data_IF_448854094069
#
_entry.id   IF_448854094069
#
_cell.length_a   1.000
_cell.length_b   1.000
_cell.length_c   1.000
_cell.angle_alpha   90.00
_cell.angle_beta   90.00
_cell.angle_gamma   90.00
#
_symmetry.space_group_name_H-M   'P 1'
#
loop_
_entity.id
_entity.type
_entity.pdbx_description
1 polymer ?
#
# COMPACT_ATOMS: atom_id res chain seq x y z
N UNK A 1 10.83 -0.42 25.53
CA UNK A 1 9.47 -0.68 26.07
C UNK A 1 8.22 -1.52 25.01
N UNK A 2 7.48 -1.81 24.77
CA UNK A 2 6.35 -1.22 23.61
C UNK A 2 5.49 -0.99 23.97
N UNK A 3 4.17 -0.08 23.70
CA UNK A 3 3.48 0.86 23.95
C UNK A 3 1.73 0.77 23.37
N UNK A 4 0.91 0.93 23.35
CA UNK A 4 -0.29 1.06 22.98
C UNK A 4 -0.65 2.03 22.04
N UNK A 5 -0.69 2.10 20.68
CA UNK A 5 -1.26 2.57 19.47
C UNK A 5 -2.47 2.68 19.32
N UNK A 6 -2.97 4.24 19.41
CA UNK A 6 -4.31 4.19 18.84
C UNK A 6 -4.75 5.06 17.79
N UNK A 7 -3.84 5.50 16.97
CA UNK A 7 -3.85 7.06 16.02
C UNK A 7 -2.45 6.46 15.25
N UNK A 8 -3.03 6.41 13.81
CA UNK A 8 -2.10 5.83 12.59
C UNK A 8 -1.60 4.65 12.85
N UNK A 9 -0.53 4.25 11.90
CA UNK A 9 0.10 2.92 11.85
C UNK A 9 0.63 1.82 12.68
N UNK A 10 0.45 1.40 13.37
CA UNK A 10 1.35 0.96 14.65
C UNK A 10 2.37 -0.16 13.65
N UNK A 11 3.26 0.20 14.29
CA UNK A 11 4.89 -0.59 14.62
C UNK A 11 5.34 -1.77 15.19
N UNK A 12 5.56 -2.91 14.52
CA UNK A 12 5.83 -4.05 15.33
C UNK A 12 7.00 -4.00 16.52
N UNK A 13 8.15 -2.71 16.26
CA UNK A 13 8.88 -2.75 17.34
C UNK A 13 8.45 -2.01 18.34
N UNK A 14 7.62 -0.74 17.97
CA UNK A 14 7.45 0.00 19.48
C UNK A 14 5.76 -0.63 19.71
N UNK A 15 4.88 -1.39 18.95
CA UNK A 15 3.09 -0.77 19.31
C UNK A 15 3.37 -2.40 19.40
N UNK A 16 1.93 -2.73 20.52
CA UNK A 16 1.87 -3.88 20.53
C UNK A 16 0.61 -4.00 19.85
N UNK A 17 0.56 -5.22 19.29
CA UNK A 17 0.17 -5.20 18.03
C UNK A 17 -0.66 -6.91 17.96
N UNK A 18 -1.86 -7.59 17.28
CA UNK A 18 -2.40 -8.72 17.67
C UNK A 18 -1.33 -9.48 16.22
N UNK A 19 -1.35 -10.69 16.72
CA UNK A 19 -0.46 -11.81 15.11
C UNK A 19 -1.47 -11.21 13.89
N UNK A 20 -1.25 -11.06 12.81
CA UNK A 20 -1.67 -10.96 11.30
C UNK A 20 -0.92 -11.43 10.34
N UNK A 21 0.14 -12.84 11.24
CA UNK A 21 0.65 -13.60 10.22
C UNK A 21 0.03 -14.34 9.21
N UNK A 22 -0.82 -15.57 10.05
CA UNK A 22 -1.90 -15.93 9.12
C UNK A 22 -2.84 -15.44 7.88
N UNK A 23 -2.89 -14.25 8.09
CA UNK A 23 -3.86 -13.50 6.98
C UNK A 23 -2.84 -12.59 6.30
N UNK A 24 -1.52 -12.35 6.37
CA UNK A 24 -0.57 -12.20 5.61
C UNK A 24 -0.51 -13.40 4.37
N UNK A 25 -0.44 -14.39 5.05
CA UNK A 25 0.27 -15.67 4.33
C UNK A 25 -1.30 -16.10 3.32
N UNK A 26 -2.19 -15.96 3.91
CA UNK A 26 -3.64 -15.88 3.32
C UNK A 26 -3.68 -15.01 1.87
N UNK A 27 -3.59 -13.12 1.77
CA UNK A 27 -2.93 -12.73 1.30
C UNK A 27 -2.23 -12.74 0.05
N UNK A 28 -1.13 -13.49 0.26
CA UNK A 28 0.20 -14.07 -0.45
C UNK A 28 -0.19 -14.74 -1.49
N UNK A 29 -0.96 -15.29 -1.21
CA UNK A 29 -1.54 -16.82 -1.93
C UNK A 29 -2.01 -16.15 -3.01
N UNK A 30 -3.00 -14.85 -3.25
CA UNK A 30 -3.87 -14.67 -3.98
C UNK A 30 -2.60 -13.86 -5.28
N UNK A 31 -1.95 -13.77 -4.25
CA UNK A 31 -1.18 -12.49 -5.10
C UNK A 31 -0.10 -13.91 -6.22
N UNK A 32 0.69 -14.54 -5.20
CA UNK A 32 1.53 -15.58 -6.22
C UNK A 32 0.27 -16.27 -7.37
N UNK A 33 -0.91 -16.29 -7.20
CA UNK A 33 -1.83 -16.37 -7.88
C UNK A 33 -2.26 -15.72 -9.08
N UNK A 34 -1.88 -13.98 -9.16
CA UNK A 34 -2.18 -13.20 -10.07
C UNK A 34 -3.68 -12.98 -9.23
N UNK A 35 -4.34 -13.06 -8.24
CA UNK A 35 -5.38 -12.75 -8.22
C UNK A 35 -5.86 -11.21 -7.43
N UNK A 36 -7.23 -10.72 -8.07
CA UNK A 36 -6.97 -9.37 -7.22
C UNK A 36 -7.93 -10.44 -5.77
N UNK A 37 -7.90 -9.14 -4.47
CA UNK A 37 -8.49 -9.56 -3.56
C UNK A 37 -8.68 -8.15 -2.68
N UNK A 38 -9.92 -8.19 -1.72
CA UNK A 38 -10.13 -7.18 -1.11
C UNK A 38 -9.81 -7.08 0.35
N UNK A 39 -9.86 -6.02 1.24
CA UNK A 39 -10.32 -6.37 2.96
C UNK A 39 -10.68 -5.49 2.76
N UNK A 40 -12.06 -6.02 3.64
CA UNK A 40 -13.09 -5.44 3.75
C UNK A 40 -13.11 -5.81 5.68
N UNK A 41 -12.94 -4.38 6.45
CA UNK A 41 -12.89 -4.45 7.88
C UNK A 41 -13.66 -3.54 8.17
N UNK A 42 -14.45 -3.04 9.15
CA UNK A 42 -14.66 -2.59 9.84
C UNK A 42 -13.54 -0.88 10.44
N UNK A 43 -13.65 -0.04 10.66
CA UNK A 43 -12.60 1.36 11.15
C UNK A 43 -12.00 1.06 12.54
N UNK A 44 -10.85 1.41 12.24
CA UNK A 44 -9.64 1.33 13.86
C UNK A 44 -9.61 -0.19 13.66
N UNK A 45 -9.64 -1.70 12.65
CA UNK A 45 -9.63 -2.96 12.64
C UNK A 45 -8.06 -2.75 12.52
N UNK A 46 -7.33 -2.08 12.17
CA UNK A 46 -5.79 -2.85 11.91
C UNK A 46 -5.37 -2.61 10.70
N UNK A 47 -6.47 -1.88 9.37
CA UNK A 47 -6.15 -2.14 7.95
C UNK A 47 -5.48 -1.27 7.72
N UNK A 48 -4.66 -0.19 7.74
CA UNK A 48 -3.66 0.63 7.27
C UNK A 48 -2.37 -0.61 7.58
N UNK A 49 -2.39 -0.55 8.95
CA UNK A 49 -1.03 -1.74 9.92
C UNK A 49 -1.48 -2.52 8.96
N UNK A 50 -2.30 -3.20 9.07
CA UNK A 50 -2.40 -4.67 7.81
C UNK A 50 -1.39 -4.66 5.85
N UNK A 51 -1.78 -3.80 5.52
CA UNK A 51 -1.25 -3.50 4.19
C UNK A 51 0.34 -2.56 4.72
N UNK A 52 0.39 -1.87 5.70
CA UNK A 52 2.11 -1.81 5.72
C UNK A 52 2.81 -2.82 5.72
N UNK A 53 2.44 -3.81 6.65
CA UNK A 53 2.82 -4.45 6.87
C UNK A 53 2.94 -6.07 5.77
N UNK A 54 1.99 -5.99 4.90
CA UNK A 54 1.72 -6.21 3.45
C UNK A 54 2.95 -6.09 3.05
N UNK A 55 3.29 -4.56 2.63
CA UNK A 55 4.14 -4.15 1.95
C UNK A 55 5.67 -4.67 2.15
N UNK A 56 5.91 -4.37 3.60
CA UNK A 56 7.42 -4.76 4.22
C UNK A 56 7.66 -5.80 3.83
N UNK A 57 6.39 -6.68 3.74
CA UNK A 57 7.07 -8.41 3.36
C UNK A 57 6.94 -8.73 1.57
N UNK A 58 7.02 -7.78 1.29
CA UNK A 58 6.25 -7.68 -0.23
C UNK A 58 7.47 -6.73 -1.15
N UNK A 59 8.28 -5.47 -0.64
CA UNK A 59 8.98 -4.81 -1.01
C UNK A 59 10.56 -5.47 -1.78
N UNK A 60 11.13 -6.49 -0.88
CA UNK A 60 12.24 -7.14 -1.48
C UNK A 60 11.62 -8.13 -2.80
N UNK A 61 10.47 -8.46 -3.18
CA UNK A 61 10.46 -9.27 -4.31
C UNK A 61 9.61 -8.63 -5.38
N UNK A 62 8.93 -7.77 -4.93
CA UNK A 62 7.74 -6.77 -6.14
C UNK A 62 7.87 -5.21 -6.18
N UNK A 63 7.86 -4.91 -6.92
CA UNK A 63 7.69 -3.64 -7.39
C UNK A 63 6.38 -2.68 -6.66
N UNK A 64 6.38 -2.11 -5.81
CA UNK A 64 5.16 -1.51 -5.17
C UNK A 64 4.29 -0.22 -5.34
N UNK A 65 3.11 0.04 -6.06
CA UNK A 65 2.77 1.56 -6.07
C UNK A 65 1.69 1.44 -4.69
N UNK A 66 1.86 2.04 -3.64
CA UNK A 66 0.91 2.49 -2.46
C UNK A 66 -0.01 3.84 -2.45
N UNK A 67 -0.81 3.34 -3.00
CA UNK A 67 -2.18 4.40 -3.57
C UNK A 67 -3.29 4.50 -2.94
N UNK A 68 -4.15 5.94 -2.44
CA UNK A 68 -5.28 6.16 -2.09
C UNK A 68 -5.69 7.18 -3.37
N UNK A 69 -7.17 6.49 -3.15
CA UNK A 69 -7.66 7.58 -4.50
C UNK A 69 -8.88 8.03 -3.42
N UNK A 70 -8.88 8.39 -2.11
CA UNK A 70 -9.37 8.96 -1.31
C UNK A 70 -9.12 10.62 -1.55
N UNK A 71 -10.14 11.13 -1.33
CA UNK A 71 -9.86 12.95 -2.13
C UNK A 71 -10.04 12.88 -3.47
N UNK A 72 -10.22 12.06 -4.53
CA UNK A 72 -10.24 12.45 -6.05
C UNK A 72 -11.78 12.50 -6.24
N UNK A 73 -11.84 13.52 -7.07
CA UNK A 73 -13.33 13.95 -7.73
C UNK A 73 -13.92 12.99 -8.52
N UNK A 74 -14.83 12.61 -9.16
CA UNK A 74 -15.47 12.15 -10.75
C UNK A 74 -14.92 12.50 -11.48
N UNK A 75 -14.28 13.92 -11.76
CA UNK A 75 -13.37 13.95 -12.82
C UNK A 75 -12.18 13.42 -13.33
N UNK A 76 -11.70 12.47 -12.09
CA UNK A 76 -10.72 11.75 -12.33
C UNK A 76 -10.98 10.87 -12.27
N UNK A 77 -12.40 9.89 -12.53
CA UNK A 77 -12.61 8.91 -13.06
C UNK A 77 -13.25 8.41 -13.83
N UNK A 78 -13.98 9.88 -14.75
CA UNK A 78 -14.21 10.04 -15.59
C UNK A 78 -14.25 10.58 -16.96
N UNK A 79 -12.70 11.19 -16.74
CA UNK A 79 -12.33 11.67 -18.35
C UNK A 79 -10.84 11.28 -18.48
N UNK A 80 -10.80 11.20 -19.47
CA UNK A 80 -9.73 9.95 -19.91
C UNK A 80 -8.46 10.89 -19.79
N UNK A 81 -8.34 12.15 -20.28
CA UNK A 81 -7.56 12.67 -20.39
C UNK A 81 -6.48 13.80 -18.65
N UNK A 82 -7.51 13.86 -17.85
CA UNK A 82 -7.40 13.78 -16.29
C UNK A 82 -6.76 12.40 -15.69
N UNK A 83 -6.83 11.23 -15.60
CA UNK A 83 -6.75 10.25 -15.08
C UNK A 83 -4.95 10.27 -16.25
N UNK A 84 -4.85 9.73 -17.06
CA UNK A 84 -3.50 9.66 -18.14
C UNK A 84 -2.86 10.31 -17.37
N UNK A 85 -2.96 12.08 -17.44
CA UNK A 85 -2.08 13.48 -16.55
C UNK A 85 -1.96 13.33 -14.84
N UNK A 86 -3.09 12.56 -14.15
CA UNK A 86 -2.90 12.18 -12.85
C UNK A 86 -2.07 10.98 -12.60
N UNK A 87 -2.79 9.87 -13.24
CA UNK A 87 -2.15 8.80 -12.45
C UNK A 87 -1.03 8.26 -12.47
N UNK A 88 0.05 8.44 -13.30
CA UNK A 88 1.54 7.90 -13.08
C UNK A 88 2.06 9.36 -12.01
N UNK A 89 2.20 10.35 -11.86
CA UNK A 89 2.19 11.28 -10.16
C UNK A 89 1.46 11.02 -9.19
N UNK A 90 0.34 9.81 -9.39
CA UNK A 90 -0.20 9.33 -8.19
C UNK A 90 0.73 7.99 -7.77
N UNK A 91 1.23 7.54 -8.70
CA UNK A 91 1.42 5.46 -8.10
C UNK A 91 3.06 6.17 -7.89
N UNK A 92 3.76 7.16 -8.77
CA UNK A 92 4.83 7.43 -8.07
C UNK A 92 4.89 8.44 -6.69
N UNK A 93 4.08 8.58 -6.37
CA UNK A 93 3.94 9.24 -4.80
C UNK A 93 3.87 7.93 -3.60
N UNK A 94 3.47 6.91 -4.29
CA UNK A 94 3.34 5.80 -3.33
C UNK A 94 4.11 5.08 -3.65
N UNK A 95 5.48 4.99 -4.35
CA UNK A 95 6.50 4.32 -4.68
C UNK A 95 7.51 3.20 -3.61
N UNK A 96 7.06 2.18 -3.32
CA UNK A 96 7.72 1.60 -2.38
C UNK A 96 8.59 0.42 -3.10
N UNK A 97 9.89 0.54 -2.81
CA UNK A 97 11.08 -0.77 -3.51
C UNK A 97 12.31 -0.19 -2.57
N UNK A 98 13.32 -1.37 -2.63
CA UNK A 98 14.76 -1.02 -2.05
C UNK A 98 15.48 -0.85 -3.78
N UNK A 99 14.22 -0.63 -4.91
CA UNK A 99 15.37 -0.82 -6.08
C UNK A 99 15.60 1.06 -6.39
N UNK A 100 16.59 1.65 -6.10
CA UNK A 100 16.62 3.14 -5.85
C UNK A 100 17.06 3.32 -7.17
N UNK A 101 17.71 2.47 -8.51
CA UNK A 101 17.84 2.91 -9.78
C UNK A 101 16.34 3.13 -10.33
N UNK A 102 15.49 2.10 -10.46
CA UNK A 102 14.01 2.17 -11.10
C UNK A 102 13.65 3.45 -10.35
N UNK A 103 13.59 4.10 -9.03
CA UNK A 103 12.88 5.38 -8.82
C UNK A 103 13.72 6.56 -9.05
N UNK A 104 15.11 6.96 -9.47
CA UNK A 104 15.41 7.25 -10.26
C UNK A 104 14.50 7.57 -11.66
N UNK A 105 14.33 6.36 -12.29
CA UNK A 105 14.00 6.17 -13.47
C UNK A 105 12.61 6.99 -13.49
N UNK A 106 11.84 6.34 -12.61
CA UNK A 106 10.39 6.91 -12.44
C UNK A 106 10.32 8.77 -12.10
N UNK A 107 11.26 8.99 -11.87
CA UNK A 107 11.17 10.53 -11.28
C UNK A 107 11.96 11.16 -12.71
N UNK A 108 12.07 10.71 -13.86
CA UNK A 108 12.43 11.21 -15.20
C UNK A 108 10.92 10.97 -16.23
N UNK A 109 10.16 10.62 -15.69
CA UNK A 109 8.54 10.32 -16.21
C UNK A 109 7.72 11.77 -15.61
N UNK A 110 7.80 13.02 -17.37
CA UNK A 110 6.92 13.99 -16.79
C UNK A 110 5.25 13.64 -16.70
#
# INVERSE_FOLDING_TARGET
MKRFNYTGTCIPEHHYMANIEKKIEKIKRYINLGEYFTINLPRQFGKTTSIFMLEECLKSKYLIFSTSFEGLGEIFFNKEEELCRSIIPLLKKGFISDDKDFYKQLQLID
#
